data_IF_228829756615
#
_entry.id   IF_228829756615
#
_cell.length_a   1.000
_cell.length_b   1.000
_cell.length_c   1.000
_cell.angle_alpha   90.00
_cell.angle_beta   90.00
_cell.angle_gamma   90.00
#
_symmetry.space_group_name_H-M   'P 1'
#
loop_
_entity.id
_entity.type
_entity.pdbx_description
1 polymer ?
#
# COMPACT_ATOMS: atom_id res chain seq x y z
N UNK A 1 11.47 -10.38 -1.13
CA UNK A 1 10.92 -9.65 -0.41
C UNK A 1 11.14 -10.35 1.23
N UNK A 2 12.03 -9.03 2.38
CA UNK A 2 11.14 -9.79 3.75
C UNK A 2 10.00 -9.08 4.11
N UNK A 3 9.49 -10.20 4.78
CA UNK A 3 8.24 -9.15 4.59
C UNK A 3 7.92 -8.69 6.18
N UNK A 4 8.61 -9.13 7.33
CA UNK A 4 8.55 -8.48 8.63
C UNK A 4 9.61 -6.85 8.43
N UNK A 5 10.68 -7.46 7.92
CA UNK A 5 11.09 -5.71 7.47
C UNK A 5 10.53 -4.76 6.80
N UNK A 6 9.53 -5.20 5.59
CA UNK A 6 8.59 -3.99 4.93
C UNK A 6 7.31 -4.20 5.52
N UNK A 7 7.07 -4.76 6.54
CA UNK A 7 5.83 -4.54 7.75
C UNK A 7 5.86 -3.23 8.34
N UNK A 8 7.76 -3.60 9.22
CA UNK A 8 8.32 -2.82 10.04
C UNK A 8 8.26 -1.59 9.24
N UNK A 9 9.02 -1.70 8.15
CA UNK A 9 9.11 -0.41 7.53
C UNK A 9 7.88 0.64 6.78
N UNK A 10 6.79 0.07 6.76
CA UNK A 10 5.42 0.93 6.13
C UNK A 10 5.05 1.03 7.37
N UNK A 11 5.05 0.42 8.65
CA UNK A 11 4.25 0.86 10.20
C UNK A 11 4.97 2.43 10.75
N UNK A 12 6.50 2.33 10.12
CA UNK A 12 7.39 3.51 11.07
C UNK A 12 6.95 4.62 10.24
N UNK A 13 6.78 4.17 8.47
CA UNK A 13 6.84 5.19 8.13
C UNK A 13 5.59 5.45 7.07
N UNK A 14 4.67 5.55 7.69
CA UNK A 14 2.69 6.01 7.90
C UNK A 14 3.02 7.16 8.15
N UNK A 15 2.22 8.08 6.84
CA UNK A 15 2.20 9.26 6.69
C UNK A 15 1.28 10.04 7.35
N UNK A 16 1.28 11.01 7.94
CA UNK A 16 0.04 11.52 8.38
C UNK A 16 -1.02 11.99 7.71
N UNK A 17 -2.20 12.20 8.27
CA UNK A 17 -3.23 12.09 6.61
C UNK A 17 -3.37 13.64 6.50
N UNK A 18 -2.48 14.85 6.61
CA UNK A 18 -2.25 15.66 6.41
C UNK A 18 -1.06 15.93 4.98
N UNK A 19 -0.25 14.94 5.15
CA UNK A 19 1.14 14.88 3.97
C UNK A 19 0.85 14.96 3.02
N UNK A 20 1.59 15.66 2.50
CA UNK A 20 1.53 15.97 0.78
C UNK A 20 0.66 14.41 -0.24
N UNK A 21 -0.11 14.46 -0.96
CA UNK A 21 -1.02 13.32 -1.29
C UNK A 21 0.04 12.42 -2.14
N UNK A 22 0.75 13.04 -2.97
CA UNK A 22 1.99 12.23 -3.40
C UNK A 22 2.52 11.16 -2.39
N UNK A 23 3.27 11.75 -0.98
CA UNK A 23 3.40 10.49 -0.09
C UNK A 23 2.89 10.11 0.45
N UNK A 24 1.36 9.97 0.87
CA UNK A 24 0.16 9.16 1.11
C UNK A 24 0.19 7.97 -0.20
N UNK A 25 0.21 8.38 -1.14
CA UNK A 25 -0.24 7.85 -2.29
C UNK A 25 1.20 6.60 -2.79
N UNK A 26 2.34 7.14 -2.62
CA UNK A 26 3.66 6.35 -2.33
C UNK A 26 3.64 5.05 -1.53
N UNK A 27 2.75 5.73 -0.30
CA UNK A 27 2.72 4.88 0.88
C UNK A 27 2.02 3.96 0.85
N UNK A 28 0.75 3.90 0.03
CA UNK A 28 -0.65 2.98 -0.44
C UNK A 28 0.53 1.73 -1.13
N UNK A 29 0.56 2.70 -2.63
CA UNK A 29 1.30 1.52 -3.54
C UNK A 29 2.29 0.77 -3.19
N UNK A 30 3.35 0.82 -2.07
CA UNK A 30 3.91 0.34 -1.30
C UNK A 30 3.26 -0.94 -0.17
N UNK A 31 2.55 -0.86 0.40
CA UNK A 31 1.37 -1.14 1.15
C UNK A 31 0.99 -2.74 -0.17
N UNK A 32 0.65 -2.15 -1.13
CA UNK A 32 0.02 -2.91 -2.55
C UNK A 32 0.98 -3.88 -2.71
N UNK A 33 2.21 -3.54 -2.95
CA UNK A 33 3.01 -4.38 -3.25
C UNK A 33 3.42 -5.60 -2.12
N UNK A 34 3.54 -5.04 -1.30
CA UNK A 34 3.50 -6.20 -0.02
C UNK A 34 2.15 -6.93 -0.11
N UNK A 35 0.99 -6.79 -0.18
CA UNK A 35 -0.25 -7.86 -0.25
C UNK A 35 -0.02 -8.33 -1.53
N UNK A 36 0.15 -7.96 -2.71
CA UNK A 36 0.75 -8.88 -3.71
C UNK A 36 1.53 -9.82 -3.51
N UNK A 37 2.48 -9.91 -2.54
CA UNK A 37 3.28 -10.56 -2.46
C UNK A 37 2.84 -11.73 -1.23
N UNK A 38 2.35 -11.36 -0.27
CA UNK A 38 1.58 -11.85 0.31
C UNK A 38 0.83 -12.71 0.02
N UNK A 39 -0.23 -12.50 -1.45
CA UNK A 39 -1.24 -12.89 -1.76
C UNK A 39 -0.17 -14.67 -2.49
N UNK A 40 0.99 -14.12 -3.03
CA UNK A 40 1.45 -15.47 -3.91
C UNK A 40 2.35 -16.22 -3.21
N UNK A 41 2.47 -15.89 -1.97
CA UNK A 41 3.81 -16.58 -0.79
C UNK A 41 2.51 -17.44 0.30
N UNK A 42 1.51 -17.23 0.46
CA UNK A 42 0.46 -18.30 1.57
C UNK A 42 -1.08 -18.45 0.61
N UNK A 43 -1.34 -19.75 0.39
CA UNK A 43 -2.66 -19.99 -0.17
C UNK A 43 -4.28 -20.09 0.87
N UNK A 44 -3.89 -19.71 1.76
CA UNK A 44 -4.87 -19.37 2.90
C UNK A 44 -5.04 -18.48 2.94
N UNK A 45 -4.89 -17.40 3.14
CA UNK A 45 -4.77 -15.76 3.01
C UNK A 45 -5.06 -15.15 2.02
N UNK A 46 -4.54 -15.81 0.92
CA UNK A 46 -4.55 -15.36 -0.44
C UNK A 46 -5.80 -14.06 -1.12
N UNK A 47 -7.50 -14.54 -0.25
CA UNK A 47 -8.53 -13.62 -0.96
C UNK A 47 -8.41 -12.60 -0.19
N UNK A 48 -7.69 -12.56 1.01
CA UNK A 48 -7.70 -10.92 1.78
C UNK A 48 -6.62 -10.51 1.61
N UNK A 49 -5.32 -11.02 1.06
CA UNK A 49 -4.20 -10.14 0.85
C UNK A 49 -4.58 -9.68 -1.03
N UNK A 50 -5.07 -10.25 -1.83
CA UNK A 50 -5.50 -9.50 -2.66
C UNK A 50 -6.78 -8.65 -2.39
N UNK A 51 -7.72 -8.56 -1.78
CA UNK A 51 -8.53 -7.51 -1.61
C UNK A 51 -8.16 -6.27 -0.97
N UNK A 52 -7.39 -6.79 -0.05
CA UNK A 52 -6.29 -4.93 0.70
C UNK A 52 -5.03 -4.74 -0.46
N UNK A 53 -4.56 -5.23 -1.33
CA UNK A 53 -3.59 -5.34 -2.42
C UNK A 53 -4.53 -4.07 -3.42
N UNK A 54 -5.89 -4.72 -3.80
CA UNK A 54 -6.60 -3.86 -4.71
C UNK A 54 -6.67 -2.44 -4.09
N UNK A 55 -7.67 -2.50 -3.07
CA UNK A 55 -8.43 -1.36 -1.89
C UNK A 55 -7.11 -0.41 -1.74
N UNK A 56 -5.54 -0.91 -1.65
CA UNK A 56 -4.24 -0.16 -1.15
C UNK A 56 -3.76 0.36 -2.74
N UNK A 57 -4.29 0.17 -3.74
CA UNK A 57 -4.33 0.07 -5.17
C UNK A 57 -5.20 1.60 -5.59
N UNK A 58 -6.20 0.98 -5.29
CA UNK A 58 -7.67 2.37 -5.36
C UNK A 58 -6.93 3.43 -5.04
N UNK A 59 -6.59 3.24 -3.61
CA UNK A 59 -6.18 4.65 -2.95
C UNK A 59 -5.01 4.98 -3.44
N UNK A 60 -4.16 4.95 -3.95
CA UNK A 60 -2.80 5.40 -4.29
C UNK A 60 -3.10 5.95 -5.67
N UNK A 61 -3.71 5.68 -6.43
CA UNK A 61 -4.52 5.97 -7.96
C UNK A 61 -5.24 7.41 -7.62
N UNK A 62 -6.74 7.45 -6.73
CA UNK A 62 -6.74 8.31 -6.47
C UNK A 62 -6.28 9.76 -5.87
N UNK A 63 -5.07 9.52 -4.94
CA UNK A 63 -4.14 10.39 -4.19
C UNK A 63 -3.80 11.20 -5.57
N UNK A 64 -3.28 10.49 -6.54
CA UNK A 64 -2.65 10.85 -7.56
C UNK A 64 -3.62 11.53 -8.32
N UNK A 65 -4.30 11.57 -8.89
CA UNK A 65 -5.43 12.06 -9.50
C UNK A 65 -5.54 12.95 -8.73
N UNK A 66 -5.55 13.59 -7.38
CA UNK A 66 -6.06 14.41 -6.65
C UNK A 66 -4.69 15.70 -6.78
N UNK A 67 -3.45 14.74 -6.49
CA UNK A 67 -2.08 15.67 -7.17
C UNK A 67 -1.85 16.29 -8.67
N UNK A 68 -2.00 15.94 -9.15
CA UNK A 68 -2.22 16.05 -10.50
C UNK A 68 -3.35 17.71 -10.81
N UNK A 69 -4.17 17.78 -10.02
CA UNK A 69 -5.39 19.05 -10.22
C UNK A 69 -4.57 20.34 -8.61
N UNK A 70 -3.67 19.93 -8.23
CA UNK A 70 -2.88 21.12 -7.57
C UNK A 70 -1.73 21.76 -8.38
#
# INVERSE_FOLDING_TARGET
MNVLAEMTRLSLARPASDAHPATISAWYAAKAQLHEYLATTDRLEHPRAVALCHSARARSAALLSVADQD
#
